data_IF_470150942968
#
_entry.id   IF_470150942968
#
_cell.length_a   1.000
_cell.length_b   1.000
_cell.length_c   1.000
_cell.angle_alpha   90.00
_cell.angle_beta   90.00
_cell.angle_gamma   90.00
#
_symmetry.space_group_name_H-M   'P 1'
#
loop_
_entity.id
_entity.type
_entity.pdbx_description
1 polymer ?
#
# COMPACT_ATOMS: atom_id res chain seq x y z
N UNK A 1 -7.82 -37.11 1.59
CA UNK A 1 -7.70 -35.42 1.75
C UNK A 1 -8.65 -35.43 3.19
N UNK A 2 -7.79 -34.62 4.26
CA UNK A 2 -8.63 -34.08 5.14
C UNK A 2 -8.58 -32.72 5.71
N UNK A 3 -10.08 -32.44 5.81
CA UNK A 3 -11.07 -31.18 5.62
C UNK A 3 -10.62 -30.69 7.59
N UNK A 4 -10.01 -30.06 7.19
CA UNK A 4 -9.90 -29.20 8.12
C UNK A 4 -11.17 -27.91 8.31
N UNK A 5 -11.66 -28.05 9.40
CA UNK A 5 -13.20 -27.12 9.60
C UNK A 5 -12.03 -25.92 10.93
N UNK A 6 -12.52 -24.55 10.41
CA UNK A 6 -12.36 -23.72 11.77
C UNK A 6 -13.62 -23.40 11.87
N UNK A 7 -13.23 -23.34 13.34
CA UNK A 7 -14.33 -23.34 13.85
C UNK A 7 -14.28 -21.91 15.10
N UNK A 8 -14.91 -20.79 14.81
CA UNK A 8 -14.60 -19.40 15.46
C UNK A 8 -15.59 -19.72 16.76
N UNK A 9 -14.68 -18.81 17.92
CA UNK A 9 -15.42 -18.97 19.25
C UNK A 9 -15.11 -17.51 19.30
N UNK A 10 -16.23 -16.72 19.86
CA UNK A 10 -16.35 -15.61 20.91
C UNK A 10 -16.36 -15.55 21.81
N UNK A 11 -15.16 -15.02 22.39
CA UNK A 11 -15.00 -15.14 23.64
C UNK A 11 -15.30 -13.31 23.80
N UNK A 12 -16.35 -13.50 24.75
CA UNK A 12 -17.01 -11.94 25.88
C UNK A 12 -15.94 -11.81 26.95
N UNK A 13 -15.30 -10.48 27.30
CA UNK A 13 -13.97 -10.35 27.79
C UNK A 13 -13.87 -9.02 27.90
N UNK A 14 -14.16 -8.23 29.46
CA UNK A 14 -14.46 -7.13 30.20
C UNK A 14 -13.15 -6.25 29.37
N UNK A 15 -13.62 -5.33 28.77
CA UNK A 15 -12.08 -4.22 28.73
C UNK A 15 -12.06 -2.99 29.63
N UNK A 16 -11.37 -3.59 30.75
CA UNK A 16 -11.00 -2.16 31.34
C UNK A 16 -9.86 -1.14 30.57
N UNK A 17 -10.44 0.00 30.78
CA UNK A 17 -9.76 1.12 30.44
C UNK A 17 -8.52 1.64 31.47
N UNK A 18 -7.92 1.05 30.93
CA UNK A 18 -6.26 1.69 31.53
C UNK A 18 -5.84 2.72 30.41
N UNK A 19 -6.12 4.09 31.77
CA UNK A 19 -5.76 5.25 30.94
C UNK A 19 -3.90 5.44 31.55
N UNK A 20 -3.77 5.36 30.11
CA UNK A 20 -2.01 5.94 29.74
C UNK A 20 -2.41 7.33 29.25
N UNK A 21 -1.55 8.00 30.71
CA UNK A 21 -1.41 9.24 30.32
C UNK A 21 0.88 9.28 30.13
N UNK A 22 0.61 8.92 28.93
CA UNK A 22 2.24 9.15 28.50
C UNK A 22 2.05 10.48 28.05
N UNK A 23 3.10 11.51 28.86
CA UNK A 23 3.27 12.81 27.85
C UNK A 23 4.63 12.83 26.92
N UNK A 24 4.26 12.21 26.06
CA UNK A 24 5.67 11.93 24.84
C UNK A 24 5.33 13.80 24.16
N UNK A 25 6.06 14.88 24.91
CA UNK A 25 6.35 15.98 24.43
C UNK A 25 7.73 15.57 23.52
N UNK A 26 7.87 16.62 22.79
CA UNK A 26 8.73 16.77 21.55
C UNK A 26 10.13 16.97 21.89
N UNK A 27 10.91 15.72 21.91
CA UNK A 27 12.64 16.41 22.17
C UNK A 27 12.92 17.28 21.38
N UNK A 28 12.97 18.08 21.38
CA UNK A 28 13.72 19.05 20.82
C UNK A 28 14.51 19.70 22.30
N UNK A 29 15.36 19.61 22.49
CA UNK A 29 16.02 19.71 24.07
C UNK A 29 16.91 21.57 23.90
N UNK A 30 16.83 21.90 24.75
CA UNK A 30 17.69 23.25 25.05
C UNK A 30 18.56 22.97 26.06
N UNK A 31 19.87 23.96 25.92
CA UNK A 31 20.61 23.87 26.87
C UNK A 31 21.24 24.84 27.15
N UNK A 32 21.56 25.39 28.37
CA UNK A 32 21.91 27.07 28.61
C UNK A 32 23.50 26.45 28.83
N UNK A 33 24.13 28.03 27.93
CA UNK A 33 25.73 27.76 27.64
C UNK A 33 26.17 28.54 29.23
N UNK A 34 26.88 27.89 29.74
CA UNK A 34 27.31 28.15 31.55
C UNK A 34 27.97 29.36 30.94
N UNK A 35 28.29 30.33 31.91
CA UNK A 35 28.97 31.34 31.70
C UNK A 35 29.65 31.21 32.88
N UNK A 36 31.30 31.60 32.23
CA UNK A 36 32.54 31.27 33.13
C UNK A 36 32.54 32.21 34.68
N UNK A 37 32.12 31.42 35.51
CA UNK A 37 32.19 31.75 36.97
C UNK A 37 32.96 32.75 37.41
N UNK A 38 33.12 33.87 37.84
CA UNK A 38 33.75 35.02 38.39
C UNK A 38 34.26 34.43 39.78
N UNK A 39 35.72 34.52 39.73
CA UNK A 39 36.33 34.27 41.21
C UNK A 39 36.00 34.58 42.56
N UNK A 40 36.18 33.41 43.56
CA UNK A 40 35.23 33.25 44.59
C UNK A 40 35.89 34.41 45.66
N UNK A 41 35.31 35.58 46.12
CA UNK A 41 35.95 36.18 47.76
C UNK A 41 35.97 35.49 48.96
N UNK A 42 37.18 35.32 49.47
CA UNK A 42 37.63 34.75 50.65
C UNK A 42 36.33 34.70 51.86
N UNK A 43 36.44 33.39 53.01
CA UNK A 43 35.30 33.08 53.49
C UNK A 43 35.49 33.70 54.94
N UNK A 44 34.89 33.90 55.61
CA UNK A 44 34.17 34.51 56.89
C UNK A 44 34.37 33.22 57.75
N UNK A 45 35.18 33.80 59.25
CA UNK A 45 34.67 32.43 60.18
C UNK A 45 34.21 32.20 60.92
N UNK A 46 33.93 30.56 61.33
CA UNK A 46 32.97 30.14 61.76
C UNK A 46 32.56 29.82 63.43
N UNK A 47 31.47 29.91 63.71
CA UNK A 47 30.90 30.00 65.48
C UNK A 47 30.97 28.77 65.66
N UNK A 48 31.31 28.71 67.44
CA UNK A 48 31.67 27.28 68.36
C UNK A 48 30.73 26.23 68.47
N UNK A 49 31.01 25.53 68.89
CA UNK A 49 29.99 23.82 69.16
C UNK A 49 29.47 24.04 70.60
N UNK A 50 27.93 23.89 70.43
CA UNK A 50 27.22 23.88 72.12
C UNK A 50 26.90 21.87 72.06
N UNK A 51 26.71 21.63 73.05
CA UNK A 51 26.76 19.88 73.59
C UNK A 51 25.45 19.80 73.83
N UNK A 52 25.20 18.22 74.30
CA UNK A 52 24.36 17.28 73.78
C UNK A 52 23.45 16.55 74.87
N UNK A 53 22.45 15.71 74.26
CA UNK A 53 21.62 14.54 74.28
C UNK A 53 20.42 14.69 75.42
N UNK A 54 19.53 13.74 75.48
CA UNK A 54 19.32 12.28 76.02
C UNK A 54 18.75 11.41 74.88
N UNK A 55 19.16 10.39 75.25
CA UNK A 55 18.54 9.06 74.44
C UNK A 55 17.26 8.52 75.54
N UNK A 56 16.97 7.23 75.86
CA UNK A 56 16.72 6.22 74.77
C UNK A 56 15.41 5.51 74.95
N UNK A 57 14.85 4.18 73.98
CA UNK A 57 14.98 2.82 74.13
C UNK A 57 14.76 1.93 72.76
N UNK A 58 14.83 0.95 72.49
CA UNK A 58 15.25 -0.57 72.75
C UNK A 58 14.30 -1.53 72.64
N UNK A 59 14.13 -2.34 71.52
CA UNK A 59 14.37 -4.30 71.59
C UNK A 59 13.85 -4.48 70.19
N UNK A 60 14.34 -5.46 70.14
CA UNK A 60 15.08 -6.47 69.89
C UNK A 60 14.83 -8.00 68.44
N UNK A 61 16.42 -8.24 68.15
CA UNK A 61 16.88 -9.17 68.17
C UNK A 61 16.65 -10.43 67.98
N UNK A 62 16.94 -10.80 66.95
CA UNK A 62 17.94 -12.29 67.09
C UNK A 62 18.01 -13.08 65.03
N UNK A 63 18.92 -13.44 64.72
CA UNK A 63 20.59 -14.24 65.07
C UNK A 63 20.50 -14.96 64.22
N UNK A 64 21.93 -15.27 63.90
CA UNK A 64 22.39 -15.77 62.31
C UNK A 64 22.78 -16.86 62.29
N UNK A 65 23.88 -17.39 61.21
CA UNK A 65 24.43 -18.50 60.71
C UNK A 65 24.96 -19.04 59.26
N UNK A 66 26.65 -19.23 59.31
CA UNK A 66 27.60 -18.34 58.44
C UNK A 66 27.99 -19.28 57.36
N UNK A 67 29.45 -18.78 56.68
CA UNK A 67 30.72 -19.71 56.18
C UNK A 67 30.75 -19.76 55.10
N UNK A 68 31.82 -18.78 54.45
CA UNK A 68 33.02 -19.38 53.53
C UNK A 68 33.33 -20.40 52.89
N UNK A 69 33.96 -19.84 51.65
CA UNK A 69 35.85 -19.80 51.77
C UNK A 69 36.07 -19.46 50.08
N UNK A 70 37.32 -18.86 50.02
CA UNK A 70 37.87 -18.22 49.37
C UNK A 70 39.00 -18.84 48.19
N UNK A 71 39.43 -17.92 47.56
CA UNK A 71 40.90 -17.81 46.68
C UNK A 71 41.17 -18.56 45.56
N UNK A 72 42.38 -18.12 44.57
CA UNK A 72 42.59 -17.01 44.16
C UNK A 72 43.56 -17.37 42.58
N UNK A 73 44.22 -16.22 41.91
CA UNK A 73 44.55 -16.17 40.67
C UNK A 73 43.84 -15.50 39.81
N UNK A 74 44.94 -14.63 38.53
CA UNK A 74 45.97 -14.33 38.67
C UNK A 74 45.87 -12.69 37.61
N UNK A 75 46.40 -11.91 38.08
CA UNK A 75 47.22 -10.66 36.92
C UNK A 75 48.24 -11.43 35.79
N UNK A 76 48.41 -11.02 35.23
CA UNK A 76 48.54 -9.24 34.59
C UNK A 76 48.12 -8.90 33.49
N UNK A 77 47.56 -7.74 33.12
CA UNK A 77 48.06 -7.00 31.66
C UNK A 77 47.84 -5.38 31.71
N UNK A 78 49.09 -5.08 31.26
CA UNK A 78 49.38 -3.54 30.78
C UNK A 78 48.42 -2.71 30.69
N UNK A 79 48.46 -1.69 31.09
CA UNK A 79 47.40 -0.34 30.41
C UNK A 79 47.82 0.51 29.18
N UNK A 80 47.30 0.41 28.04
CA UNK A 80 47.20 1.46 26.89
C UNK A 80 46.32 2.41 27.67
N UNK A 81 46.61 3.34 27.55
CA UNK A 81 46.38 5.06 28.06
C UNK A 81 44.68 5.09 27.60
N UNK A 82 43.89 5.53 27.49
CA UNK A 82 42.71 5.66 26.96
C UNK A 82 42.27 7.52 26.42
N UNK A 83 42.53 7.99 25.69
CA UNK A 83 42.28 9.44 25.40
C UNK A 83 40.74 9.91 26.15
N UNK A 84 41.25 10.95 27.03
CA UNK A 84 39.91 11.43 27.50
C UNK A 84 38.60 11.81 26.77
N UNK A 85 37.46 10.71 27.39
CA UNK A 85 36.37 10.92 26.92
C UNK A 85 35.33 12.03 27.57
N UNK A 86 35.10 12.97 26.41
CA UNK A 86 34.70 13.97 27.24
C UNK A 86 33.17 13.55 28.00
N UNK A 87 33.30 13.67 29.50
CA UNK A 87 32.48 13.67 30.36
C UNK A 87 31.25 14.60 30.30
N UNK A 88 30.25 14.08 29.66
CA UNK A 88 29.03 14.89 29.57
C UNK A 88 28.32 14.74 30.36
N UNK A 89 28.83 15.99 31.42
CA UNK A 89 27.88 16.40 32.56
C UNK A 89 26.09 16.22 32.58
N UNK A 90 25.56 14.98 33.53
CA UNK A 90 23.78 15.34 33.28
C UNK A 90 23.40 16.13 33.26
N UNK A 91 23.84 17.17 34.21
CA UNK A 91 22.68 18.41 34.30
C UNK A 91 22.24 19.64 33.72
N UNK A 92 22.10 19.09 32.17
CA UNK A 92 21.98 20.32 31.70
C UNK A 92 20.70 20.40 30.30
N UNK A 93 19.58 19.71 30.66
CA UNK A 93 18.26 20.35 29.59
C UNK A 93 17.74 21.07 30.66
N UNK A 94 17.35 22.06 29.72
CA UNK A 94 16.88 23.01 30.61
C UNK A 94 14.78 23.28 30.00
N UNK A 95 14.98 22.75 28.98
CA UNK A 95 13.48 22.75 28.47
C UNK A 95 13.22 21.75 27.01
N UNK A 96 11.47 21.77 26.79
CA UNK A 96 10.99 21.65 25.84
C UNK A 96 10.03 22.52 24.73
N UNK A 97 10.93 22.51 23.63
CA UNK A 97 10.41 22.97 22.17
C UNK A 97 9.10 23.03 21.97
N UNK A 98 7.91 23.55 22.09
CA UNK A 98 6.85 23.50 21.84
C UNK A 98 6.59 24.20 20.43
N UNK A 99 6.47 24.79 20.01
CA UNK A 99 6.22 25.82 18.51
C UNK A 99 7.49 26.11 18.06
N UNK A 100 7.30 26.18 16.52
CA UNK A 100 8.42 26.81 15.59
C UNK A 100 7.52 28.02 14.92
N UNK A 101 7.98 29.31 14.70
CA UNK A 101 7.28 30.14 13.70
C UNK A 101 8.47 31.11 12.80
N UNK A 102 8.75 31.02 11.60
CA UNK A 102 9.59 31.71 11.46
C UNK A 102 11.04 31.74 12.14
N UNK A 103 11.94 32.93 12.69
CA UNK A 103 12.85 32.70 13.82
C UNK A 103 12.93 33.05 15.15
N UNK A 104 11.42 32.50 15.47
CA UNK A 104 10.81 32.44 16.39
C UNK A 104 10.71 30.92 17.38
N UNK A 105 11.01 30.50 18.27
CA UNK A 105 10.64 29.53 19.00
C UNK A 105 9.81 29.76 20.19
N UNK A 106 8.47 28.88 20.22
CA UNK A 106 7.87 29.03 21.79
C UNK A 106 8.54 27.71 22.30
N UNK A 107 8.82 27.64 23.46
CA UNK A 107 9.69 27.23 24.49
C UNK A 107 9.03 27.04 25.99
N UNK A 108 9.22 25.85 26.45
CA UNK A 108 8.35 25.53 28.42
C UNK A 108 10.35 25.51 28.44
N UNK A 109 10.47 26.88 29.96
CA UNK A 109 11.68 26.02 30.34
C UNK A 109 11.66 26.36 31.79
N UNK A 110 11.62 25.17 32.48
CA UNK A 110 11.42 25.00 34.36
C UNK A 110 11.84 25.55 34.94
N UNK A 111 13.33 26.31 34.46
CA UNK A 111 13.88 27.54 35.53
C UNK A 111 13.24 28.76 34.10
N UNK A 112 12.99 29.65 35.30
CA UNK A 112 12.89 31.23 34.78
C UNK A 112 14.48 31.65 33.83
N UNK A 113 13.71 31.78 32.41
CA UNK A 113 14.66 32.70 31.72
C UNK A 113 14.58 34.45 31.85
N UNK A 114 16.06 35.05 31.78
CA UNK A 114 15.53 35.96 31.67
C UNK A 114 15.80 36.48 30.07
N UNK A 115 15.03 38.01 29.90
CA UNK A 115 14.95 38.65 28.71
C UNK A 115 16.73 38.34 28.28
N UNK A 116 17.02 38.00 27.10
CA UNK A 116 18.57 38.32 26.25
C UNK A 116 18.95 37.15 26.60
N UNK A 117 18.99 36.08 27.42
CA UNK A 117 19.59 34.83 27.30
C UNK A 117 19.87 34.08 26.44
N UNK A 118 20.93 33.53 26.33
CA UNK A 118 21.53 32.57 25.07
C UNK A 118 21.66 31.30 25.30
N UNK A 119 20.80 30.35 24.26
CA UNK A 119 20.52 28.95 24.37
C UNK A 119 20.53 28.30 23.17
N UNK A 120 21.15 27.06 23.42
CA UNK A 120 21.59 26.13 21.76
C UNK A 120 20.87 25.21 22.44
N UNK A 121 19.87 25.37 21.10
CA UNK A 121 18.97 24.02 20.44
C UNK A 121 19.30 23.15 19.83
N UNK A 122 19.33 21.83 20.84
CA UNK A 122 19.79 20.61 19.61
C UNK A 122 18.36 19.79 19.02
N UNK A 123 18.51 19.46 18.20
CA UNK A 123 17.14 18.20 17.57
C UNK A 123 17.21 17.19 18.50
N UNK A 124 16.59 16.28 17.87
CA UNK A 124 15.80 14.99 19.00
C UNK A 124 17.16 13.80 18.71
N UNK A 125 17.75 14.11 18.07
CA UNK A 125 19.32 13.43 17.87
C UNK A 125 20.47 14.01 18.57
N UNK A 126 20.18 14.84 19.33
CA UNK A 126 20.78 15.51 20.12
C UNK A 126 22.38 16.67 19.11
N UNK A 127 21.68 16.70 18.06
CA UNK A 127 22.64 17.29 17.41
C UNK A 127 22.34 19.27 17.54
N UNK A 128 23.70 19.88 17.62
CA UNK A 128 23.72 21.16 17.84
C UNK A 128 22.63 21.90 16.43
N UNK A 129 21.33 22.40 16.58
CA UNK A 129 20.90 23.25 15.09
C UNK A 129 21.68 24.74 15.08
N UNK A 130 20.88 25.16 16.26
CA UNK A 130 21.26 26.43 16.55
C UNK A 130 21.67 27.31 18.02
N UNK A 131 21.04 28.79 17.87
CA UNK A 131 21.16 29.48 18.69
C UNK A 131 20.61 30.30 19.18
N UNK A 132 19.51 30.22 19.99
CA UNK A 132 18.34 30.71 20.36
C UNK A 132 18.22 32.07 21.67
N UNK A 133 17.67 33.05 21.49
CA UNK A 133 17.61 34.41 22.93
C UNK A 133 16.13 34.27 23.12
N UNK A 134 16.16 34.35 24.60
CA UNK A 134 15.06 34.86 24.53
C UNK A 134 14.61 36.29 24.77
N UNK A 135 13.17 36.51 23.71
CA UNK A 135 12.79 37.98 23.64
C UNK A 135 11.80 38.18 24.76
N UNK A 136 11.03 37.25 24.89
CA UNK A 136 9.85 37.70 26.37
C UNK A 136 9.56 36.43 26.52
N UNK A 137 8.48 36.29 28.29
CA UNK A 137 8.11 35.48 28.86
C UNK A 137 6.72 35.93 27.98
N UNK A 138 5.94 34.68 27.63
CA UNK A 138 4.70 34.58 26.89
C UNK A 138 3.32 34.45 28.06
N UNK A 139 3.85 33.76 29.10
CA UNK A 139 2.94 32.97 30.36
C UNK A 139 4.20 32.48 30.93
N UNK A 140 3.72 32.35 32.40
CA UNK A 140 4.18 31.55 33.29
C UNK A 140 5.48 30.36 32.80
N UNK A 141 6.71 30.30 32.96
CA UNK A 141 6.65 29.10 31.81
C UNK A 141 7.34 28.69 30.35
N UNK A 142 6.87 29.73 29.98
CA UNK A 142 6.62 29.52 28.59
C UNK A 142 7.55 30.42 27.82
N UNK A 143 8.39 30.57 27.18
CA UNK A 143 9.54 31.60 26.80
C UNK A 143 9.08 31.79 24.95
N UNK A 144 9.07 33.12 24.50
CA UNK A 144 9.27 33.09 22.91
C UNK A 144 10.97 33.14 22.36
N UNK A 145 11.31 32.47 22.36
CA UNK A 145 13.42 32.78 21.64
C UNK A 145 12.78 33.24 20.51
N UNK A 146 14.05 33.79 19.97
CA UNK A 146 14.52 34.26 18.74
C UNK A 146 15.84 33.56 18.24
N UNK A 147 15.68 32.29 17.18
CA UNK A 147 17.03 32.24 16.62
C UNK A 147 17.74 32.82 16.05
N UNK A 148 18.56 33.82 16.56
CA UNK A 148 19.66 34.54 15.66
C UNK A 148 19.90 34.03 14.15
N UNK A 149 19.71 34.35 13.12
CA UNK A 149 20.21 34.46 11.86
C UNK A 149 21.32 34.74 11.28
N UNK A 150 22.14 33.16 11.64
CA UNK A 150 23.93 33.55 11.82
C UNK A 150 23.95 32.18 10.19
N UNK A 151 22.86 31.43 9.77
CA UNK A 151 23.52 31.07 8.86
C UNK A 151 21.94 30.51 8.47
N UNK A 152 21.90 31.21 7.02
CA UNK A 152 20.29 31.28 6.12
C UNK A 152 19.79 29.42 5.81
N UNK A 153 20.64 28.58 6.39
CA UNK A 153 20.10 27.05 6.39
C UNK A 153 19.72 26.58 7.76
N UNK A 154 19.46 27.03 8.90
CA UNK A 154 19.62 26.98 10.17
C UNK A 154 17.83 26.75 10.48
N UNK A 155 17.46 27.87 10.50
CA UNK A 155 15.92 28.25 10.69
C UNK A 155 14.90 27.39 9.92
N UNK A 156 15.31 27.00 8.42
CA UNK A 156 14.46 26.24 7.48
C UNK A 156 14.51 24.85 7.88
N UNK A 157 15.77 24.01 8.08
CA UNK A 157 16.21 22.82 8.82
C UNK A 157 15.08 22.72 9.95
N UNK A 158 14.95 23.70 11.10
CA UNK A 158 14.20 23.60 12.23
C UNK A 158 12.67 23.38 11.81
N UNK A 159 12.76 24.19 11.23
CA UNK A 159 11.37 24.35 10.09
C UNK A 159 10.52 23.18 9.92
N UNK A 160 11.82 22.26 9.35
CA UNK A 160 11.27 21.67 8.23
C UNK A 160 11.30 20.41 9.03
N UNK A 161 12.06 20.40 10.51
CA UNK A 161 12.25 18.86 10.65
C UNK A 161 11.36 19.27 12.02
N UNK A 162 10.60 20.51 12.29
CA UNK A 162 9.16 20.56 13.19
C UNK A 162 8.20 19.88 12.34
N UNK A 163 8.02 20.49 11.22
CA UNK A 163 7.02 19.62 10.41
C UNK A 163 6.91 18.59 9.77
N UNK A 164 7.97 17.75 10.11
CA UNK A 164 7.91 16.25 9.77
C UNK A 164 7.75 15.59 10.73
N UNK A 165 8.13 16.53 12.01
CA UNK A 165 7.90 15.67 13.61
C UNK A 165 6.29 15.71 13.56
N UNK A 166 5.82 16.76 13.30
CA UNK A 166 4.46 17.12 13.72
C UNK A 166 3.85 16.24 13.19
N UNK A 167 4.30 16.42 11.65
CA UNK A 167 2.81 15.44 10.88
C UNK A 167 3.56 13.85 11.30
N UNK A 168 4.73 13.42 12.02
CA UNK A 168 4.80 11.96 12.21
C UNK A 168 3.80 11.84 13.14
N UNK A 169 3.79 12.55 14.36
CA UNK A 169 2.59 12.57 15.37
C UNK A 169 1.47 12.60 15.18
N UNK A 170 1.12 13.50 14.10
CA UNK A 170 -0.10 13.41 13.88
C UNK A 170 -0.58 12.06 13.08
N UNK A 171 0.13 11.44 12.48
CA UNK A 171 0.42 10.52 12.04
C UNK A 171 0.25 8.74 13.16
N UNK A 172 0.86 9.18 14.09
CA UNK A 172 0.49 8.31 15.27
C UNK A 172 -0.57 8.20 15.85
N UNK A 173 -0.97 9.53 16.04
CA UNK A 173 -1.94 10.10 16.91
C UNK A 173 -3.47 8.94 15.85
N UNK A 174 -3.52 9.32 14.62
CA UNK A 174 -4.49 9.05 13.86
C UNK A 174 -5.79 9.18 14.07
N UNK A 175 -6.06 10.31 14.85
CA UNK A 175 -7.51 11.43 15.08
C UNK A 175 -7.65 12.21 14.32
N UNK A 176 -8.77 12.65 13.85
CA UNK A 176 -9.48 13.81 13.40
C UNK A 176 -9.20 15.41 13.79
N UNK A 177 -8.76 15.68 14.48
CA UNK A 177 -8.78 17.23 15.29
C UNK A 177 -6.99 16.86 15.32
N UNK A 178 -6.29 15.72 15.29
CA UNK A 178 -4.77 16.37 15.40
C UNK A 178 -4.76 16.79 13.78
N UNK A 179 -4.81 15.50 12.59
CA UNK A 179 -4.77 16.54 11.60
C UNK A 179 -5.11 17.75 11.01
N UNK A 180 -6.59 18.07 11.41
CA UNK A 180 -7.18 19.32 11.59
C UNK A 180 -5.89 20.47 11.81
N UNK A 181 -5.65 20.28 13.46
CA UNK A 181 -4.75 20.87 13.83
C UNK A 181 -3.58 21.45 12.96
N UNK A 182 -2.79 20.62 12.63
CA UNK A 182 -1.87 20.02 11.61
C UNK A 182 -1.99 21.07 10.48
N UNK A 183 -3.21 20.84 9.61
CA UNK A 183 -3.40 21.52 8.56
C UNK A 183 -3.63 23.44 9.13
N UNK A 184 -4.25 23.45 10.43
CA UNK A 184 -4.02 24.96 10.45
C UNK A 184 -2.70 25.50 10.73
N UNK A 185 -1.79 24.87 11.58
CA UNK A 185 -1.12 25.49 11.83
C UNK A 185 0.62 25.19 10.78
N UNK A 186 0.07 24.69 9.80
CA UNK A 186 0.85 24.21 8.89
C UNK A 186 0.35 24.10 7.23
N UNK A 187 -0.27 25.28 6.58
CA UNK A 187 -1.62 25.40 5.85
C UNK A 187 -0.47 24.74 4.31
N UNK A 188 0.91 25.39 4.33
CA UNK A 188 1.60 25.37 2.81
C UNK A 188 2.60 24.13 3.13
N UNK A 189 2.67 22.89 3.98
CA UNK A 189 3.25 22.10 4.12
C UNK A 189 3.44 21.01 3.21
N UNK A 190 4.65 20.71 3.03
CA UNK A 190 4.78 19.66 1.71
C UNK A 190 4.01 17.84 2.11
N UNK A 191 3.61 18.36 3.38
CA UNK A 191 2.60 16.91 3.93
C UNK A 191 0.94 17.35 4.32
N UNK A 192 0.98 18.65 3.92
CA UNK A 192 -0.58 19.19 3.91
C UNK A 192 -1.42 18.00 2.61
N UNK A 193 -1.93 18.12 1.54
CA UNK A 193 -1.96 16.89 1.00
C UNK A 193 -1.85 15.60 1.08
N UNK A 194 -1.32 15.05 1.66
CA UNK A 194 -0.97 13.92 2.36
C UNK A 194 -1.94 13.59 3.99
N UNK A 195 -2.13 15.04 5.05
CA UNK A 195 -2.67 14.74 5.66
C UNK A 195 -4.61 15.13 5.79
N UNK A 196 -4.22 15.83 4.82
CA UNK A 196 -5.92 16.16 4.16
C UNK A 196 -6.67 15.05 3.94
N UNK A 197 -5.70 14.06 2.95
CA UNK A 197 -6.22 12.95 2.55
C UNK A 197 -6.70 11.97 3.54
N UNK A 198 -5.82 11.57 4.30
CA UNK A 198 -5.81 11.07 5.62
C UNK A 198 -6.84 11.44 6.43
N UNK A 199 -7.14 12.66 6.81
CA UNK A 199 -8.10 13.16 7.28
C UNK A 199 -9.94 12.81 6.88
N UNK A 200 -9.69 13.18 5.50
CA UNK A 200 -10.69 12.64 4.51
C UNK A 200 -10.94 11.29 4.72
N UNK A 201 -9.96 10.39 4.66
CA UNK A 201 -10.52 8.64 5.05
C UNK A 201 -10.92 8.35 6.81
N UNK A 202 -10.45 9.42 7.40
CA UNK A 202 -10.89 9.26 9.00
C UNK A 202 -12.61 9.43 8.59
N UNK A 203 -12.37 11.12 8.10
CA UNK A 203 -13.93 11.28 8.24
C UNK A 203 -14.72 10.31 7.65
N UNK A 204 -14.57 10.05 6.47
CA UNK A 204 -15.45 8.67 4.95
C UNK A 204 -15.74 7.73 6.43
N UNK A 205 -14.69 7.27 6.98
CA UNK A 205 -15.17 6.43 8.03
C UNK A 205 -15.50 6.30 9.36
N UNK A 206 -15.84 7.24 9.65
CA UNK A 206 -16.29 7.85 10.95
C UNK A 206 -17.89 8.51 10.79
N UNK A 207 -18.15 9.15 9.31
CA UNK A 207 -19.44 9.47 9.05
C UNK A 207 -19.98 9.27 8.08
N UNK A 208 -19.54 8.10 7.35
CA UNK A 208 -20.01 7.56 6.17
C UNK A 208 -21.26 6.79 6.43
N UNK A 209 -22.64 6.38 6.03
CA UNK A 209 -23.32 7.49 5.10
C UNK A 209 -23.88 8.51 6.28
N UNK A 210 -23.55 9.96 6.03
CA UNK A 210 -24.05 10.85 7.14
C UNK A 210 -23.82 12.01 5.99
N UNK A 211 -25.21 13.29 6.53
CA UNK A 211 -25.10 14.25 6.00
C UNK A 211 -24.89 14.71 4.70
N UNK A 212 -25.98 15.65 4.03
CA UNK A 212 -26.24 15.97 2.71
C UNK A 212 -24.58 17.00 2.36
N UNK A 213 -24.00 16.16 1.89
CA UNK A 213 -22.37 15.62 1.31
C UNK A 213 -22.30 16.67 0.12
N UNK A 214 -21.18 16.45 -0.61
CA UNK A 214 -20.50 16.41 -1.80
C UNK A 214 -21.76 15.22 -2.80
N UNK A 215 -22.10 15.13 -3.69
CA UNK A 215 -22.89 14.16 -4.63
C UNK A 215 -21.75 13.86 -5.97
N UNK A 216 -21.19 12.57 -5.89
CA UNK A 216 -20.97 12.66 -7.25
C UNK A 216 -21.44 11.32 -8.35
N UNK A 217 -21.78 12.32 -9.45
CA UNK A 217 -22.64 11.48 -10.15
C UNK A 217 -21.65 10.94 -11.36
N UNK A 218 -21.45 10.17 -12.15
CA UNK A 218 -20.75 9.98 -13.41
C UNK A 218 -21.09 8.26 -14.29
N UNK A 219 -20.96 8.32 -15.52
CA UNK A 219 -20.86 7.27 -16.10
C UNK A 219 -19.86 6.59 -16.81
N UNK A 220 -20.09 5.03 -16.24
CA UNK A 220 -19.38 4.29 -16.62
C UNK A 220 -18.95 4.22 -18.05
N UNK A 221 -18.45 4.09 -18.82
CA UNK A 221 -18.43 3.82 -20.28
C UNK A 221 -17.12 2.50 -20.50
N UNK A 222 -17.37 1.91 -21.63
CA UNK A 222 -16.52 0.90 -22.77
C UNK A 222 -15.44 1.94 -23.27
N UNK A 223 -13.94 1.80 -23.09
CA UNK A 223 -13.24 2.41 -24.22
C UNK A 223 -13.30 1.59 -25.58
N UNK A 224 -13.46 0.31 -25.88
CA UNK A 224 -13.96 -0.43 -26.76
C UNK A 224 -15.22 -0.38 -27.33
N UNK A 225 -15.57 -0.44 -28.57
CA UNK A 225 -16.83 -0.37 -29.36
C UNK A 225 -17.36 -2.20 -29.29
N UNK A 226 -18.01 -2.53 -28.70
CA UNK A 226 -18.40 -4.10 -28.87
C UNK A 226 -19.35 -4.39 -29.57
N UNK A 227 -19.67 -5.09 -30.16
CA UNK A 227 -21.01 -5.33 -31.07
C UNK A 227 -22.33 -5.96 -29.94
N UNK A 228 -21.59 -6.19 -28.73
CA UNK A 228 -22.83 -7.11 -27.92
C UNK A 228 -22.82 -5.96 -27.03
N UNK A 229 -24.10 -5.62 -26.47
CA UNK A 229 -24.19 -4.93 -24.92
C UNK A 229 -23.86 -5.57 -23.78
N UNK A 230 -22.47 -4.83 -23.25
CA UNK A 230 -22.34 -5.84 -21.93
C UNK A 230 -23.16 -4.65 -21.00
N UNK A 231 -23.54 -5.59 -19.71
CA UNK A 231 -23.98 -5.14 -18.55
C UNK A 231 -23.24 -3.93 -17.60
N UNK A 232 -23.53 -2.85 -17.69
CA UNK A 232 -22.20 -1.80 -16.89
C UNK A 232 -22.75 -2.10 -15.28
N UNK A 233 -23.65 -2.46 -15.25
CA UNK A 233 -24.62 -2.87 -13.65
C UNK A 233 -23.58 -3.44 -12.73
N UNK A 234 -23.59 -3.63 -11.62
CA UNK A 234 -22.84 -4.07 -10.14
C UNK A 234 -21.48 -3.98 -10.03
N UNK A 235 -20.74 -3.06 -11.22
CA UNK A 235 -19.63 -2.45 -10.99
C UNK A 235 -19.37 -1.41 -9.93
N UNK A 236 -18.16 -2.19 -8.73
CA UNK A 236 -18.00 -1.21 -7.97
C UNK A 236 -16.96 -0.08 -7.75
N UNK A 237 -17.35 0.44 -7.95
CA UNK A 237 -16.70 2.45 -7.57
C UNK A 237 -16.20 2.43 -6.14
N UNK A 238 -15.06 2.37 -5.80
CA UNK A 238 -14.06 2.53 -5.00
C UNK A 238 -13.40 4.16 -4.88
N UNK A 239 -13.63 4.70 -3.78
CA UNK A 239 -12.94 5.72 -3.96
C UNK A 239 -12.20 5.44 -2.43
N UNK A 240 -10.82 5.84 -3.38
CA UNK A 240 -9.62 5.93 -2.79
C UNK A 240 -9.40 4.10 -1.99
N UNK A 241 -9.87 3.50 -0.55
CA UNK A 241 -9.77 2.36 -0.18
C UNK A 241 -11.39 2.40 0.28
N UNK A 242 -12.48 3.09 -0.06
CA UNK A 242 -13.60 2.71 0.30
C UNK A 242 -14.49 2.16 -0.95
N UNK A 243 -15.45 1.42 -0.66
CA UNK A 243 -16.52 0.83 -1.88
C UNK A 243 -17.64 1.69 -1.72
N UNK A 244 -18.11 2.50 -2.26
CA UNK A 244 -18.79 3.81 -1.82
C UNK A 244 -19.98 3.82 -3.08
N UNK A 245 -20.00 3.46 -3.94
CA UNK A 245 -21.06 3.16 -5.28
C UNK A 245 -21.01 1.39 -5.84
N UNK A 246 -22.18 1.61 -6.86
CA UNK A 246 -22.70 0.70 -7.21
C UNK A 246 -22.96 1.19 -8.88
N UNK A 247 -22.20 0.55 -9.94
CA UNK A 247 -23.31 1.14 -11.05
C UNK A 247 -24.66 0.62 -11.29
N UNK A 248 -25.73 1.49 -12.05
CA UNK A 248 -26.38 0.86 -12.80
C UNK A 248 -26.56 0.15 -14.18
N UNK A 249 -27.81 -1.01 -14.34
CA UNK A 249 -27.46 -1.76 -15.56
C UNK A 249 -26.57 -0.62 -16.83
N UNK A 250 -27.08 0.53 -16.46
CA UNK A 250 -26.70 1.60 -17.99
C UNK A 250 -25.40 1.96 -17.44
N UNK A 251 -24.95 1.85 -16.15
CA UNK A 251 -23.07 2.23 -16.14
C UNK A 251 -23.59 3.31 -15.18
N UNK A 252 -24.31 4.02 -15.04
CA UNK A 252 -24.07 5.52 -14.01
C UNK A 252 -24.02 5.14 -12.37
N UNK A 253 -23.89 5.79 -11.81
CA UNK A 253 -23.40 5.95 -10.40
C UNK A 253 -23.16 7.09 -9.62
N UNK A 254 -23.93 6.81 -8.73
CA UNK A 254 -24.23 8.05 -7.74
C UNK A 254 -23.38 7.91 -6.39
N UNK A 255 -22.90 8.38 -5.90
CA UNK A 255 -22.26 8.59 -4.66
C UNK A 255 -22.29 10.04 -3.79
N UNK A 256 -23.17 9.48 -2.91
CA UNK A 256 -24.23 10.63 -1.88
C UNK A 256 -23.43 10.37 -0.42
N UNK A 257 -23.82 12.07 0.30
CA UNK A 257 -23.09 11.82 1.42
C UNK A 257 -21.61 12.03 1.63
N UNK A 258 -20.89 12.55 1.10
CA UNK A 258 -19.57 13.11 0.82
C UNK A 258 -19.49 13.69 2.29
N UNK A 259 -18.39 13.73 2.90
CA UNK A 259 -18.61 15.08 4.17
C UNK A 259 -17.63 16.07 3.03
N UNK A 260 -18.17 17.84 3.94
CA UNK A 260 -17.62 17.98 3.36
C UNK A 260 -16.41 18.76 3.93
N UNK A 261 -15.53 18.94 3.24
CA UNK A 261 -13.83 19.37 3.14
C UNK A 261 -13.38 20.88 3.45
N UNK A 262 -12.72 21.14 4.56
CA UNK A 262 -11.67 22.15 4.76
C UNK A 262 -10.60 22.72 3.75
N UNK A 263 -10.18 21.51 2.79
CA UNK A 263 -9.40 21.82 1.76
C UNK A 263 -9.69 20.51 1.22
N UNK A 264 -9.40 21.10 -0.73
CA UNK A 264 -9.31 20.46 -1.77
C UNK A 264 -8.46 18.92 -1.83
N UNK A 265 -9.06 17.93 -2.22
CA UNK A 265 -8.56 16.45 -1.69
C UNK A 265 -8.23 15.95 -3.11
N UNK A 266 -7.16 15.41 -3.66
CA UNK A 266 -7.26 14.71 -4.81
C UNK A 266 -7.49 13.35 -4.35
N UNK A 267 -8.58 12.41 -4.66
CA UNK A 267 -8.51 10.90 -4.53
C UNK A 267 -8.73 10.50 -5.75
N UNK A 268 -8.15 8.89 -5.39
CA UNK A 268 -7.92 7.92 -6.16
C UNK A 268 -9.48 7.18 -6.45
N UNK A 269 -9.99 7.49 -7.90
CA UNK A 269 -11.18 6.73 -7.82
C UNK A 269 -10.58 5.50 -8.81
N UNK A 270 -11.43 4.55 -8.70
CA UNK A 270 -11.14 3.01 -9.26
C UNK A 270 -12.48 2.05 -9.29
N UNK A 271 -12.68 1.61 -10.41
CA UNK A 271 -14.08 0.76 -10.90
C UNK A 271 -13.29 -0.79 -10.64
N UNK A 272 -13.96 -1.60 -9.89
CA UNK A 272 -13.47 -3.36 -9.94
C UNK A 272 -14.85 -4.02 -9.99
N UNK A 273 -14.45 -4.70 -11.27
CA UNK A 273 -15.47 -5.76 -11.58
C UNK A 273 -14.76 -6.94 -12.23
N UNK A 274 -15.78 -8.12 -12.36
CA UNK A 274 -14.54 -9.25 -12.98
C UNK A 274 -14.64 -8.90 -14.59
N UNK A 275 -15.74 -8.27 -15.23
CA UNK A 275 -15.83 -8.51 -16.67
C UNK A 275 -14.60 -7.11 -17.32
N UNK A 276 -13.89 -6.07 -16.04
CA UNK A 276 -12.80 -5.25 -16.85
C UNK A 276 -11.69 -5.46 -16.34
N UNK A 277 -10.94 -5.25 -17.15
CA UNK A 277 -9.47 -4.75 -16.64
C UNK A 277 -9.38 -4.00 -15.42
N UNK A 278 -8.37 -4.28 -14.51
CA UNK A 278 -8.20 -2.70 -13.50
C UNK A 278 -7.79 -1.86 -14.41
N UNK A 279 -8.83 -1.13 -14.33
CA UNK A 279 -9.00 0.24 -15.22
C UNK A 279 -7.58 1.18 -14.43
N UNK A 280 -6.90 2.33 -15.27
CA UNK A 280 -6.15 3.34 -15.24
C UNK A 280 -6.55 4.01 -13.59
N UNK A 281 -5.95 4.37 -12.88
CA UNK A 281 -6.37 5.02 -11.75
C UNK A 281 -6.77 6.41 -12.01
N UNK A 282 -7.59 6.95 -11.64
CA UNK A 282 -8.50 8.24 -12.22
C UNK A 282 -8.36 8.77 -10.35
N UNK A 283 -8.11 10.16 -10.85
CA UNK A 283 -8.06 11.03 -9.64
C UNK A 283 -9.45 11.92 -9.92
N UNK A 284 -9.85 11.98 -9.11
CA UNK A 284 -10.82 13.16 -8.43
C UNK A 284 -10.62 14.16 -7.65
N UNK A 285 -10.47 15.72 -8.50
CA UNK A 285 -10.11 16.45 -7.22
C UNK A 285 -11.70 16.93 -6.15
N UNK A 286 -12.09 16.80 -5.04
CA UNK A 286 -12.98 17.23 -4.17
C UNK A 286 -12.62 18.15 -3.79
N UNK A 287 -13.29 19.36 -4.07
CA UNK A 287 -13.09 20.82 -4.08
C UNK A 287 -13.27 21.08 -2.24
N UNK A 288 -12.23 21.96 -2.08
CA UNK A 288 -12.74 23.18 -0.40
C UNK A 288 -14.43 23.15 -0.83
N UNK A 289 -15.43 23.60 0.47
CA UNK A 289 -16.48 23.94 0.27
C UNK A 289 -17.41 23.43 0.50
N UNK A 290 -18.86 24.18 -0.03
CA UNK A 290 -20.18 23.74 -0.27
C UNK A 290 -20.48 22.91 -0.75
N UNK A 291 -21.54 21.88 -0.32
CA UNK A 291 -21.77 20.60 -1.17
C UNK A 291 -21.96 21.06 -3.06
N UNK A 292 -21.00 20.30 -3.51
CA UNK A 292 -20.88 20.32 -4.94
C UNK A 292 -21.56 19.02 -5.69
N UNK A 293 -22.05 19.53 -7.00
CA UNK A 293 -22.49 18.48 -7.87
C UNK A 293 -20.88 17.89 -8.66
N UNK A 294 -20.44 17.03 -8.43
CA UNK A 294 -19.40 16.34 -9.22
C UNK A 294 -19.82 16.12 -10.40
N UNK A 295 -19.25 15.83 -11.45
CA UNK A 295 -19.77 14.69 -12.98
C UNK A 295 -18.23 14.20 -13.01
N UNK A 296 -18.07 12.82 -13.07
CA UNK A 296 -16.82 12.70 -13.43
C UNK A 296 -17.08 11.07 -14.56
N UNK A 297 -17.15 11.05 -15.76
CA UNK A 297 -16.94 8.99 -16.12
C UNK A 297 -15.75 8.64 -16.11
N UNK A 298 -16.19 7.21 -16.20
CA UNK A 298 -14.70 6.74 -15.78
C UNK A 298 -14.74 5.54 -17.06
N UNK A 299 -13.69 5.75 -18.00
CA UNK A 299 -13.53 4.42 -18.93
C UNK A 299 -12.88 3.55 -18.84
N UNK A 300 -13.38 2.18 -18.65
CA UNK A 300 -12.96 1.08 -18.23
C UNK A 300 -12.71 0.05 -20.02
N UNK A 301 -11.53 -0.98 -19.67
CA UNK A 301 -11.47 -1.86 -20.28
C UNK A 301 -11.84 -3.53 -20.20
N UNK A 302 -12.31 -3.95 -20.87
CA UNK A 302 -12.73 -5.68 -20.32
C UNK A 302 -11.53 -6.95 -20.67
N UNK A 303 -12.00 -7.46 -19.54
CA UNK A 303 -10.89 -8.20 -19.37
C UNK A 303 -10.91 -9.83 -20.42
N UNK A 304 -9.90 -9.61 -21.18
CA UNK A 304 -10.44 -11.12 -22.78
C UNK A 304 -11.18 -12.30 -21.91
N UNK A 305 -11.79 -13.06 -22.37
CA UNK A 305 -12.08 -14.03 -22.44
C UNK A 305 -11.13 -14.42 -23.19
N UNK A 306 -10.20 -15.72 -22.43
CA UNK A 306 -9.16 -16.30 -23.36
C UNK A 306 -9.01 -17.79 -22.64
N UNK A 307 -9.07 -18.85 -23.87
CA UNK A 307 -8.95 -19.81 -24.24
C UNK A 307 -7.27 -20.30 -23.94
N UNK A 308 -6.61 -21.30 -22.91
CA UNK A 308 -5.56 -21.93 -22.66
C UNK A 308 -5.36 -23.30 -23.08
N UNK A 309 -4.68 -24.24 -23.17
CA UNK A 309 -4.44 -25.54 -22.96
C UNK A 309 -3.49 -25.97 -23.66
N UNK A 310 -3.10 -27.41 -23.45
CA UNK A 310 -2.09 -28.39 -23.85
C UNK A 310 -2.41 -29.11 -24.73
N UNK A 311 -1.79 -29.64 -25.64
CA UNK A 311 -1.55 -30.53 -26.26
C UNK A 311 -0.47 -31.60 -26.52
N UNK A 312 -0.40 -32.83 -26.04
CA UNK A 312 0.00 -33.59 -25.61
C UNK A 312 -0.03 -35.15 -27.07
N UNK A 313 1.11 -35.71 -26.36
CA UNK A 313 0.75 -37.39 -27.59
C UNK A 313 0.85 -38.06 -26.61
N UNK A 314 0.20 -39.54 -27.11
CA UNK A 314 -0.08 -40.70 -26.28
C UNK A 314 0.70 -41.07 -24.96
N UNK A 315 2.04 -40.56 -25.26
CA UNK A 315 3.16 -40.93 -24.14
C UNK A 315 3.11 -39.45 -22.90
N UNK A 316 2.28 -38.46 -23.26
CA UNK A 316 2.10 -37.29 -22.53
C UNK A 316 3.64 -36.18 -22.85
N UNK A 317 4.40 -36.18 -23.83
CA UNK A 317 5.20 -35.09 -24.10
C UNK A 317 4.42 -34.19 -25.11
N UNK A 318 5.17 -32.46 -25.02
CA UNK A 318 4.31 -31.96 -26.08
C UNK A 318 4.23 -31.84 -27.43
N UNK A 319 3.39 -31.73 -27.93
CA UNK A 319 3.34 -31.55 -29.10
C UNK A 319 3.46 -30.07 -29.86
N UNK A 320 4.15 -29.71 -30.75
CA UNK A 320 4.94 -28.27 -31.01
C UNK A 320 3.82 -28.25 -32.23
N UNK A 321 3.69 -27.02 -32.60
CA UNK A 321 3.03 -26.15 -33.81
C UNK A 321 1.77 -27.20 -34.07
N UNK A 322 0.93 -27.69 -33.48
CA UNK A 322 -0.62 -28.15 -33.56
C UNK A 322 -1.25 -27.25 -33.84
N UNK A 323 -1.93 -26.97 -34.56
CA UNK A 323 -3.12 -26.34 -35.44
C UNK A 323 -4.17 -26.52 -34.19
N UNK A 324 -4.24 -25.45 -33.61
CA UNK A 324 -5.61 -25.62 -32.69
C UNK A 324 -7.05 -24.95 -33.30
N UNK A 325 -8.05 -25.11 -33.16
CA UNK A 325 -9.41 -24.70 -33.63
C UNK A 325 -10.74 -24.40 -32.53
N UNK A 326 -11.58 -23.93 -33.20
CA UNK A 326 -12.39 -23.66 -32.05
C UNK A 326 -13.28 -24.07 -33.06
N UNK A 327 -14.83 -24.30 -32.05
CA UNK A 327 -16.62 -24.08 -32.17
C UNK A 327 -17.34 -23.05 -31.40
N UNK A 328 -17.47 -22.48 -31.74
CA UNK A 328 -18.20 -22.17 -33.34
C UNK A 328 -17.53 -21.52 -34.39
N UNK A 329 -16.32 -21.00 -33.51
CA UNK A 329 -15.55 -20.20 -34.57
C UNK A 329 -14.49 -20.70 -35.14
N UNK A 330 -13.80 -21.01 -36.09
CA UNK A 330 -12.73 -21.29 -36.57
C UNK A 330 -11.44 -20.07 -36.85
N UNK A 331 -11.29 -20.21 -35.42
CA UNK A 331 -9.51 -19.43 -35.07
C UNK A 331 -8.66 -20.90 -34.89
N UNK A 332 -7.34 -20.19 -35.76
CA UNK A 332 -5.97 -21.27 -35.88
C UNK A 332 -5.16 -20.66 -34.74
N UNK A 333 -4.81 -21.45 -33.97
CA UNK A 333 -3.94 -20.89 -32.96
C UNK A 333 -2.88 -22.12 -33.11
N UNK A 334 -1.28 -22.02 -33.57
CA UNK A 334 -0.32 -22.67 -33.39
C UNK A 334 0.30 -23.42 -32.29
N UNK A 335 0.67 -24.26 -31.64
CA UNK A 335 0.66 -24.51 -29.77
C UNK A 335 2.66 -24.41 -30.26
N UNK A 336 3.04 -23.44 -28.97
CA UNK A 336 3.99 -23.09 -28.87
C UNK A 336 5.10 -24.48 -28.39
N UNK A 337 6.26 -24.25 -28.28
CA UNK A 337 7.56 -25.60 -27.83
C UNK A 337 7.20 -26.98 -26.57
N UNK A 338 6.37 -26.07 -25.40
CA UNK A 338 5.93 -26.84 -24.88
C UNK A 338 4.32 -27.30 -25.34
N UNK A 339 3.87 -27.15 -26.23
CA UNK A 339 2.70 -27.69 -27.03
C UNK A 339 1.48 -27.08 -26.12
N UNK A 340 1.53 -25.70 -25.94
CA UNK A 340 0.68 -25.14 -25.20
C UNK A 340 0.23 -24.22 -25.92
N UNK A 341 -1.30 -23.81 -25.86
CA UNK A 341 -1.90 -22.94 -26.67
C UNK A 341 -2.64 -21.79 -26.05
N UNK A 342 -2.62 -20.62 -26.84
CA UNK A 342 -3.79 -19.18 -25.61
C UNK A 342 -4.22 -18.94 -27.16
N UNK A 343 -5.80 -18.41 -26.90
CA UNK A 343 -6.46 -18.41 -27.83
C UNK A 343 -7.41 -16.81 -26.82
N UNK A 344 -7.07 -15.47 -27.78
CA UNK A 344 -8.04 -14.75 -27.18
C UNK A 344 -8.15 -13.51 -28.45
N UNK A 345 -9.50 -13.40 -28.43
CA UNK A 345 -9.96 -13.02 -29.42
C UNK A 345 -10.14 -10.99 -28.79
N UNK A 346 -9.59 -9.83 -29.68
CA UNK A 346 -10.39 -8.54 -29.50
C UNK A 346 -10.56 -8.29 -30.58
N UNK A 347 -11.91 -7.66 -30.33
CA UNK A 347 -12.39 -7.08 -32.02
C UNK A 347 -11.42 -5.97 -32.63
N UNK A 348 -10.71 -6.23 -33.70
CA UNK A 348 -10.55 -5.39 -34.61
C UNK A 348 -11.48 -4.73 -34.80
N UNK A 349 -11.21 -3.42 -34.64
CA UNK A 349 -12.46 -2.42 -36.10
C UNK A 349 -11.96 -1.97 -37.00
N UNK A 350 -12.04 -2.09 -38.06
CA UNK A 350 -10.91 -1.45 -39.16
C UNK A 350 -11.38 0.23 -38.73
N UNK A 351 -10.41 0.95 -39.80
CA UNK A 351 -10.71 2.26 -40.06
C UNK A 351 -11.31 2.84 -40.10
N UNK A 352 -12.89 2.12 -40.70
CA UNK A 352 -14.14 2.80 -41.13
C UNK A 352 -15.11 2.34 -39.99
N UNK A 353 -14.87 1.89 -38.40
CA UNK A 353 -15.51 1.43 -37.96
C UNK A 353 -16.35 0.20 -37.83
N UNK A 354 -16.09 -0.50 -38.73
CA UNK A 354 -16.85 -1.52 -39.62
C UNK A 354 -15.85 -2.86 -38.77
N UNK A 355 -17.13 -3.66 -38.38
CA UNK A 355 -16.87 -5.42 -37.44
C UNK A 355 -15.84 -5.72 -38.73
N UNK A 356 -14.80 -6.23 -38.58
CA UNK A 356 -14.22 -7.30 -39.60
C UNK A 356 -14.78 -8.56 -39.35
N UNK A 357 -14.92 -9.34 -40.38
CA UNK A 357 -15.87 -9.96 -40.66
C UNK A 357 -15.28 -11.83 -39.84
N UNK A 358 -15.64 -12.09 -38.63
CA UNK A 358 -15.11 -13.45 -38.06
C UNK A 358 -13.84 -13.15 -37.12
N UNK A 359 -14.71 -11.99 -36.16
CA UNK A 359 -13.59 -11.41 -35.27
C UNK A 359 -14.13 -10.62 -33.74
N UNK A 360 -14.93 -11.88 -33.39
CA UNK A 360 -16.26 -11.74 -32.29
C UNK A 360 -14.93 -12.24 -31.07
N UNK A 361 -15.21 -11.18 -30.04
CA UNK A 361 -14.64 -11.65 -28.56
C UNK A 361 -15.17 -12.93 -28.17
N UNK A 362 -14.04 -13.54 -27.64
CA UNK A 362 -14.61 -14.93 -26.66
C UNK A 362 -15.96 -14.77 -25.72
N UNK A 363 -16.53 -15.48 -25.71
CA UNK A 363 -17.73 -14.97 -24.71
C UNK A 363 -17.87 -16.61 -23.91
N UNK A 364 -18.42 -16.15 -22.54
CA UNK A 364 -19.00 -17.60 -22.05
C UNK A 364 -20.12 -18.50 -22.79
N UNK A 365 -19.67 -19.20 -22.74
CA UNK A 365 -20.27 -20.30 -23.67
C UNK A 365 -19.39 -21.69 -23.76
N UNK A 366 -20.25 -22.63 -24.34
CA UNK A 366 -19.63 -24.14 -24.54
C UNK A 366 -18.42 -23.63 -25.82
N UNK A 367 -17.35 -24.04 -25.80
CA UNK A 367 -16.53 -24.39 -27.35
C UNK A 367 -16.35 -25.78 -26.76
N UNK A 368 -15.72 -26.48 -28.57
CA UNK A 368 -15.48 -27.20 -28.87
C UNK A 368 -14.07 -26.95 -29.38
N UNK A 369 -13.10 -27.65 -28.59
CA UNK A 369 -11.30 -27.39 -29.22
C UNK A 369 -10.75 -28.48 -30.00
N UNK A 370 -10.37 -27.99 -31.14
CA UNK A 370 -10.04 -29.52 -31.89
C UNK A 370 -8.60 -28.68 -31.65
N UNK A 371 -7.69 -30.20 -32.18
CA UNK A 371 -6.14 -29.94 -32.82
C UNK A 371 -5.98 -31.01 -33.62
N UNK A 372 -5.36 -30.51 -34.63
CA UNK A 372 -4.84 -31.06 -34.99
C UNK A 372 -3.25 -31.18 -35.67
N UNK A 373 -2.03 -32.10 -36.19
CA UNK A 373 -0.64 -31.92 -36.54
C UNK A 373 -0.76 -32.75 -37.32
N UNK A 374 -0.06 -32.68 -38.59
CA UNK A 374 0.34 -33.80 -39.65
C UNK A 374 1.41 -34.60 -39.10
N UNK A 375 0.49 -36.02 -39.25
CA UNK A 375 1.23 -36.85 -39.05
C UNK A 375 0.49 -37.38 -37.65
N UNK A 376 -0.41 -36.66 -37.11
CA UNK A 376 -1.37 -37.30 -35.77
C UNK A 376 -2.74 -37.08 -35.89
N UNK A 377 -3.36 -38.11 -35.23
CA UNK A 377 -4.91 -37.75 -35.43
C UNK A 377 -5.58 -36.58 -35.02
N UNK A 378 -7.01 -35.87 -35.31
CA UNK A 378 -7.32 -34.99 -35.23
C UNK A 378 -8.04 -35.40 -33.72
N UNK A 379 -8.12 -34.51 -32.69
CA UNK A 379 -9.18 -34.96 -31.51
C UNK A 379 -9.64 -33.70 -31.11
N UNK A 380 -10.15 -33.78 -30.02
CA UNK A 380 -11.58 -33.29 -29.46
C UNK A 380 -11.79 -32.69 -27.72
N UNK A 381 -11.75 -31.42 -27.63
CA UNK A 381 -12.27 -31.35 -26.06
C UNK A 381 -13.10 -30.14 -25.93
N UNK A 382 -14.42 -30.89 -25.18
CA UNK A 382 -15.24 -29.70 -24.73
C UNK A 382 -14.90 -28.93 -23.54
N UNK A 383 -14.89 -27.31 -23.74
CA UNK A 383 -14.61 -26.34 -22.51
C UNK A 383 -15.91 -25.61 -22.19
N UNK A 384 -16.10 -25.56 -20.96
CA UNK A 384 -17.35 -24.48 -20.60
C UNK A 384 -16.51 -23.18 -20.23
N UNK A 385 -16.83 -22.08 -21.13
CA UNK A 385 -15.75 -20.98 -20.76
C UNK A 385 -16.69 -19.76 -19.98
N UNK A 386 -16.33 -19.20 -18.86
CA UNK A 386 -16.57 -18.02 -18.55
C UNK A 386 -16.31 -17.09 -19.07
N UNK A 387 -17.29 -15.87 -19.09
CA UNK A 387 -16.99 -14.41 -19.74
C UNK A 387 -15.68 -14.04 -18.82
N UNK A 388 -14.85 -12.93 -19.69
CA UNK A 388 -13.53 -12.33 -18.93
C UNK A 388 -12.97 -13.29 -17.97
N UNK A 389 -12.27 -14.36 -18.07
CA UNK A 389 -11.70 -14.93 -17.53
C UNK A 389 -10.32 -15.95 -18.36
N UNK A 390 -9.42 -16.73 -17.61
CA UNK A 390 -8.85 -17.36 -18.26
C UNK A 390 -9.80 -19.07 -17.83
N UNK A 391 -9.89 -19.44 -19.06
CA UNK A 391 -10.46 -20.96 -19.24
C UNK A 391 -9.46 -21.94 -19.82
N UNK A 392 -9.09 -22.62 -19.02
CA UNK A 392 -7.96 -23.85 -18.89
C UNK A 392 -8.70 -25.28 -19.57
N UNK A 393 -8.27 -25.61 -21.06
CA UNK A 393 -8.71 -26.61 -21.69
C UNK A 393 -7.98 -28.06 -20.75
N UNK A 394 -8.90 -29.42 -21.03
CA UNK A 394 -8.27 -30.66 -20.48
C UNK A 394 -7.46 -30.81 -21.60
N UNK A 395 -6.07 -31.21 -21.23
CA UNK A 395 -4.91 -31.21 -22.51
C UNK A 395 -5.31 -32.14 -23.24
N UNK A 396 -5.60 -31.85 -24.32
CA UNK A 396 -5.88 -33.13 -25.74
C UNK A 396 -4.41 -33.44 -26.31
N UNK A 397 -5.20 -35.28 -26.35
CA UNK A 397 -3.97 -36.29 -26.47
C UNK A 397 -4.01 -36.68 -27.87
N UNK A 398 -2.90 -36.33 -28.70
CA UNK A 398 -2.45 -36.70 -30.08
C UNK A 398 -2.08 -38.39 -30.18
N UNK A 399 -2.99 -38.88 -31.19
CA UNK A 399 -2.32 -40.14 -31.64
C UNK A 399 -1.67 -40.14 -33.07
N UNK A 400 -0.23 -40.47 -32.35
CA UNK A 400 0.83 -40.65 -33.99
C UNK A 400 -0.16 -41.42 -34.74
N UNK A 401 -0.10 -41.16 -35.76
CA UNK A 401 -0.84 -41.60 -37.12
C UNK A 401 0.70 -41.85 -37.62
N UNK A 402 1.39 -43.09 -37.18
CA UNK A 402 2.73 -43.42 -38.09
C UNK A 402 2.26 -43.24 -39.44
N UNK A 403 2.85 -43.12 -40.16
CA UNK A 403 2.81 -43.14 -41.76
C UNK A 403 2.54 -44.61 -42.08
N UNK A 404 1.12 -45.27 -42.29
CA UNK A 404 1.17 -46.81 -41.86
C UNK A 404 2.92 -47.14 -42.19
N UNK A 405 2.90 -48.32 -41.29
CA UNK A 405 3.95 -49.10 -41.81
C UNK A 405 2.88 -50.16 -42.67
N UNK A 406 2.03 -49.78 -43.07
CA UNK A 406 1.03 -50.75 -44.14
C UNK A 406 2.88 -50.97 -45.41
N UNK A 407 3.06 -51.99 -44.88
CA UNK A 407 4.74 -52.42 -45.94
C UNK A 407 3.86 -52.13 -47.24
N UNK A 408 4.26 -51.38 -48.62
CA UNK A 408 3.45 -51.00 -49.54
C UNK A 408 3.00 -51.96 -50.14
N UNK A 409 1.49 -51.91 -49.92
CA UNK A 409 0.80 -52.54 -50.28
C UNK A 409 1.09 -53.58 -51.50
N UNK A 410 1.09 -54.99 -51.55
CA UNK A 410 1.86 -55.99 -52.65
C UNK A 410 1.39 -55.64 -53.75
N UNK A 411 2.35 -55.14 -55.15
CA UNK A 411 1.68 -54.47 -56.07
C UNK A 411 0.85 -54.86 -57.06
N UNK A 412 0.33 -55.83 -56.45
CA UNK A 412 -0.92 -56.91 -56.72
C UNK A 412 -2.15 -56.57 -56.38
N UNK A 413 -2.23 -55.47 -55.44
CA UNK A 413 -3.54 -54.94 -55.03
C UNK A 413 -4.58 -54.01 -55.75
N UNK A 414 -5.71 -54.82 -56.67
CA UNK A 414 -5.90 -54.02 -57.72
C UNK A 414 -6.61 -52.53 -57.39
N UNK A 415 -6.30 -51.51 -57.70
CA UNK A 415 -6.44 -49.86 -57.15
C UNK A 415 -7.77 -49.51 -57.51
N UNK A 416 -8.85 -50.67 -58.27
CA UNK A 416 -10.33 -49.87 -58.55
C UNK A 416 -10.99 -50.22 -57.42
N UNK A 417 -10.62 -51.24 -56.76
CA UNK A 417 -11.66 -51.83 -55.51
C UNK A 417 -11.58 -50.54 -54.34
N UNK A 418 -10.47 -49.80 -54.09
CA UNK A 418 -9.96 -49.17 -52.98
C UNK A 418 -10.51 -47.58 -53.11
N UNK A 419 -10.85 -46.91 -54.33
CA UNK A 419 -11.21 -46.08 -54.92
C UNK A 419 -12.80 -45.63 -54.02
N UNK A 420 -13.24 -46.57 -54.16
CA UNK A 420 -15.21 -46.36 -53.27
C UNK A 420 -14.78 -46.09 -52.03
N UNK A 421 -13.64 -46.20 -50.97
CA UNK A 421 -13.49 -46.00 -49.68
C UNK A 421 -13.41 -44.26 -49.18
N UNK A 422 -13.18 -43.30 -50.30
CA UNK A 422 -12.64 -42.14 -50.31
C UNK A 422 -13.61 -41.03 -50.09
N UNK A 423 -15.31 -41.62 -50.15
CA UNK A 423 -16.11 -41.10 -50.05
C UNK A 423 -16.81 -40.43 -49.70
N UNK A 424 -16.03 -40.48 -47.93
CA UNK A 424 -16.31 -39.80 -46.89
C UNK A 424 -15.83 -38.29 -47.34
N UNK A 425 -16.29 -37.63 -48.23
CA UNK A 425 -16.02 -36.13 -48.63
C UNK A 425 -16.84 -35.16 -47.67
N UNK A 426 -15.93 -34.68 -46.75
CA UNK A 426 -16.02 -33.33 -45.56
C UNK A 426 -17.36 -32.30 -46.58
N UNK A 427 -18.77 -32.31 -46.15
CA UNK A 427 -19.42 -31.32 -47.02
C UNK A 427 -18.72 -30.15 -47.81
N UNK A 428 -18.46 -29.51 -48.31
CA UNK A 428 -17.89 -28.45 -49.44
C UNK A 428 -18.19 -27.34 -48.65
N UNK A 429 -17.20 -26.72 -47.75
CA UNK A 429 -17.43 -25.59 -47.18
C UNK A 429 -17.15 -25.58 -45.61
N UNK A 430 -16.57 -27.43 -44.88
CA UNK A 430 -16.30 -27.15 -43.43
C UNK A 430 -14.74 -28.00 -43.57
N UNK A 431 -13.56 -28.28 -44.71
CA UNK A 431 -12.69 -28.03 -44.79
C UNK A 431 -11.71 -26.73 -44.58
N UNK A 432 -10.12 -27.06 -43.90
CA UNK A 432 -9.33 -26.11 -43.94
C UNK A 432 -9.37 -25.46 -45.23
N UNK A 433 -9.70 -24.47 -45.55
CA UNK A 433 -9.43 -22.72 -46.51
C UNK A 433 -8.04 -22.62 -46.81
N UNK A 434 -7.36 -23.84 -47.88
CA UNK A 434 -5.59 -23.75 -48.09
C UNK A 434 -5.75 -22.80 -48.44
N UNK A 435 -5.43 -21.64 -48.32
CA UNK A 435 -4.67 -20.37 -48.42
C UNK A 435 -3.82 -20.40 -49.58
N UNK A 436 -4.04 -20.14 -50.97
CA UNK A 436 -2.50 -20.60 -51.82
C UNK A 436 -1.57 -19.88 -51.45
#
# INVERSE_FOLDING_TARGET
MRIRSLIVAFSVGVLTLGVCNDPSFAAMQIRKKATKPAAPAAPAPAPAPSAPAPKPAATPSSTPAPVQVAKPVASPAKAAAPKPKATISEDSFVGTVMYVRGNQLLVELPEGAARGERYVVYSDRLKRVGRAVVLREVSEGMFMLSTTAGSGSTGDRLAKETEREAYSRVRRMNKLSAYREFLKAFPNSKYAASAAQRMFRLNIRENYPASPGTTITGKLTLNEKVSQDIPLGRAMIKLDRFVIAMTDDVGNFTIEGLPTLELPVKVKMQVRDEKFKMAEDTYLEIPASEPSKLEQDLKVNLTPTVLTGEIVDKSGEPVREAEVWTSPYTMEVLTDENGKYQISRRKRIDASGGILEGDEPLLGRDYTVYAYRKGFGAELVTLEAKNFQVNEAKAIKLERQDPFEEGVPELSVDLSANLDLMQFVVPAGSGPKFNR
#
